data_IF_312659954682
#
_entry.id   IF_312659954682
#
_cell.length_a   1.000
_cell.length_b   1.000
_cell.length_c   1.000
_cell.angle_alpha   90.00
_cell.angle_beta   90.00
_cell.angle_gamma   90.00
#
_symmetry.space_group_name_H-M   'P 1'
#
loop_
_entity.id
_entity.type
_entity.pdbx_description
1 polymer ?
#
# COMPACT_ATOMS: atom_id res chain seq x y z
N UNK A 1 -6.71 -20.68 -36.47
CA UNK A 1 -5.86 -19.29 -35.96
C UNK A 1 -4.58 -19.77 -35.44
N UNK A 2 -3.13 -19.05 -35.54
CA UNK A 2 -1.88 -19.54 -35.24
C UNK A 2 -1.66 -18.54 -33.55
N UNK A 3 -1.45 -19.69 -32.78
CA UNK A 3 -0.99 -19.26 -31.58
C UNK A 3 0.41 -18.07 -31.49
N UNK A 4 0.41 -17.00 -30.51
CA UNK A 4 1.97 -16.74 -29.87
C UNK A 4 2.84 -17.42 -29.13
N UNK A 5 2.14 -18.11 -28.71
CA UNK A 5 3.08 -18.75 -27.73
C UNK A 5 2.35 -19.71 -27.11
N UNK A 6 3.36 -21.15 -26.77
CA UNK A 6 2.48 -22.74 -26.66
C UNK A 6 3.93 -23.27 -25.06
N UNK A 7 3.00 -23.47 -24.24
CA UNK A 7 3.85 -23.97 -22.98
C UNK A 7 3.62 -25.59 -23.35
N UNK A 8 3.96 -26.22 -22.93
CA UNK A 8 4.84 -27.77 -23.33
C UNK A 8 5.37 -28.82 -22.30
N UNK A 9 4.98 -29.65 -22.03
CA UNK A 9 5.44 -30.54 -21.10
C UNK A 9 6.00 -29.83 -19.43
N UNK A 10 4.54 -30.11 -18.69
CA UNK A 10 4.27 -29.62 -17.40
C UNK A 10 2.78 -30.18 -17.14
N UNK A 11 3.06 -29.68 -15.87
CA UNK A 11 2.43 -30.23 -15.10
C UNK A 11 1.27 -28.64 -14.62
N UNK A 12 -0.07 -28.78 -15.67
CA UNK A 12 -1.04 -27.49 -16.03
C UNK A 12 -1.76 -27.55 -15.29
N UNK A 13 -2.13 -26.75 -14.14
CA UNK A 13 -3.38 -26.98 -13.07
C UNK A 13 -4.45 -25.58 -14.02
N UNK A 14 -5.19 -25.76 -14.39
CA UNK A 14 -5.96 -24.96 -15.34
C UNK A 14 -7.36 -24.25 -14.37
N UNK A 15 -7.95 -24.81 -12.99
CA UNK A 15 -8.65 -24.29 -12.13
C UNK A 15 -10.40 -24.48 -12.99
N UNK A 16 -10.48 -25.26 -13.61
CA UNK A 16 -11.61 -25.68 -14.42
C UNK A 16 -11.99 -26.83 -14.41
N UNK A 17 -13.20 -27.23 -13.53
CA UNK A 17 -13.36 -28.32 -13.46
C UNK A 17 -13.95 -29.48 -14.39
N UNK A 18 -13.78 -29.19 -15.66
CA UNK A 18 -13.99 -30.25 -16.69
C UNK A 18 -12.76 -30.57 -17.43
N UNK A 19 -11.35 -29.59 -17.09
CA UNK A 19 -10.38 -30.19 -17.53
C UNK A 19 -9.00 -29.43 -16.26
N UNK A 20 -9.49 -30.55 -15.07
CA UNK A 20 -8.64 -29.77 -13.85
C UNK A 20 -7.19 -29.76 -14.31
N UNK A 21 -6.44 -30.95 -15.36
CA UNK A 21 -5.23 -30.80 -15.33
C UNK A 21 -5.04 -31.16 -16.96
N UNK A 22 -3.73 -30.49 -17.94
CA UNK A 22 -3.86 -30.18 -18.83
C UNK A 22 -2.37 -30.37 -18.78
N UNK A 23 -1.84 -30.94 -20.49
CA UNK A 23 -0.47 -31.23 -20.78
C UNK A 23 0.44 -29.60 -21.58
N UNK A 24 -0.74 -28.94 -22.15
CA UNK A 24 -0.09 -27.57 -22.98
C UNK A 24 -1.21 -26.88 -23.05
N UNK A 25 -0.60 -25.27 -22.87
CA UNK A 25 -1.50 -24.53 -23.30
C UNK A 25 -0.72 -23.59 -24.52
N UNK A 26 -1.62 -22.47 -25.01
CA UNK A 26 -1.51 -22.04 -26.41
C UNK A 26 -2.02 -20.40 -26.08
N UNK A 27 -1.62 -19.81 -26.39
CA UNK A 27 -1.99 -18.39 -26.18
C UNK A 27 -1.99 -17.30 -27.65
N UNK A 28 -3.26 -16.19 -27.97
CA UNK A 28 -2.92 -15.45 -28.70
C UNK A 28 -3.15 -14.65 -28.46
N UNK A 29 -2.14 -12.91 -28.58
CA UNK A 29 -2.49 -12.03 -27.67
C UNK A 29 -2.62 -12.31 -26.39
N UNK A 30 -3.94 -11.50 -25.67
CA UNK A 30 -4.23 -11.94 -24.01
C UNK A 30 -5.48 -12.72 -23.94
N UNK A 31 -5.64 -13.61 -24.82
CA UNK A 31 -6.01 -14.99 -24.67
C UNK A 31 -5.38 -16.21 -25.23
N UNK A 32 -6.22 -16.99 -23.80
CA UNK A 32 -6.01 -18.80 -23.84
C UNK A 32 -6.90 -18.74 -25.11
N UNK A 33 -6.17 -19.75 -26.26
CA UNK A 33 -6.98 -20.53 -27.41
C UNK A 33 -7.20 -21.70 -27.28
N UNK A 34 -6.16 -22.75 -26.58
CA UNK A 34 -6.38 -23.70 -26.36
C UNK A 34 -5.96 -24.24 -24.73
N UNK A 35 -6.41 -25.44 -24.02
CA UNK A 35 -5.86 -26.22 -23.21
C UNK A 35 -5.80 -27.30 -23.14
N UNK A 36 -5.36 -28.31 -23.62
CA UNK A 36 -5.20 -29.31 -23.85
C UNK A 36 -3.99 -30.55 -23.66
N UNK A 37 -3.70 -31.71 -24.82
CA UNK A 37 -2.84 -32.27 -24.62
C UNK A 37 -1.76 -31.46 -26.06
N UNK A 38 -0.88 -32.03 -25.63
CA UNK A 38 0.42 -31.63 -26.23
C UNK A 38 0.11 -31.49 -27.71
N UNK A 39 -0.48 -32.28 -28.57
CA UNK A 39 -0.76 -32.75 -30.07
C UNK A 39 -1.11 -31.55 -30.32
N UNK A 40 -1.97 -31.53 -30.01
CA UNK A 40 -3.52 -30.13 -30.46
C UNK A 40 -2.51 -28.90 -30.03
N UNK A 41 -1.99 -28.08 -28.80
CA UNK A 41 -1.40 -27.34 -28.71
C UNK A 41 -0.50 -26.62 -29.84
N UNK A 42 0.72 -28.16 -30.32
CA UNK A 42 1.34 -27.77 -31.30
C UNK A 42 1.02 -27.17 -32.92
N UNK A 43 0.09 -28.45 -32.92
CA UNK A 43 -1.11 -28.00 -34.38
C UNK A 43 -1.48 -27.16 -34.79
N UNK A 44 -1.30 -25.71 -33.31
CA UNK A 44 -1.55 -24.31 -33.32
C UNK A 44 -0.18 -23.69 -33.72
N UNK A 45 1.01 -24.06 -33.53
CA UNK A 45 2.26 -23.46 -34.29
C UNK A 45 1.86 -22.98 -35.53
N UNK A 46 2.58 -21.50 -35.75
CA UNK A 46 2.65 -20.81 -36.93
C UNK A 46 4.37 -20.43 -36.63
N UNK A 47 5.02 -19.74 -37.71
CA UNK A 47 7.09 -19.50 -38.21
C UNK A 47 6.97 -18.57 -36.78
N UNK A 48 6.06 -17.60 -36.24
CA UNK A 48 6.52 -16.64 -35.32
C UNK A 48 6.10 -17.49 -34.28
N UNK A 49 5.34 -18.19 -33.72
CA UNK A 49 4.96 -19.17 -32.56
C UNK A 49 6.44 -19.00 -31.32
N UNK A 50 6.54 -18.55 -30.15
CA UNK A 50 7.17 -18.96 -29.21
C UNK A 50 7.00 -20.42 -28.81
N UNK A 51 7.78 -21.44 -28.26
CA UNK A 51 7.47 -22.48 -27.68
C UNK A 51 8.45 -22.72 -26.35
N UNK A 52 7.94 -22.55 -25.46
CA UNK A 52 8.51 -22.99 -24.02
C UNK A 52 8.44 -24.46 -23.41
N UNK A 53 9.47 -25.25 -23.18
CA UNK A 53 9.65 -26.22 -22.33
C UNK A 53 9.48 -26.19 -21.27
N UNK A 54 8.34 -26.49 -20.54
CA UNK A 54 7.99 -26.11 -18.96
C UNK A 54 9.18 -27.21 -17.94
N UNK A 55 9.75 -28.06 -18.99
CA UNK A 55 11.17 -29.55 -18.25
C UNK A 55 10.33 -29.93 -16.88
N UNK A 56 8.33 -30.38 -16.76
CA UNK A 56 8.26 -30.46 -16.00
C UNK A 56 7.86 -29.70 -14.57
N UNK A 57 7.17 -28.26 -14.98
CA UNK A 57 7.56 -27.55 -13.78
C UNK A 57 6.00 -27.54 -13.87
N UNK A 58 5.55 -27.12 -12.63
CA UNK A 58 3.96 -26.69 -12.80
C UNK A 58 3.84 -25.14 -13.17
N UNK A 59 2.66 -24.90 -13.77
CA UNK A 59 2.20 -23.41 -14.56
C UNK A 59 0.39 -23.49 -14.18
N UNK A 60 -0.03 -22.44 -13.44
CA UNK A 60 -0.88 -22.08 -12.80
C UNK A 60 -1.55 -20.61 -13.78
N UNK A 61 -2.91 -20.39 -13.58
CA UNK A 61 -3.37 -19.09 -13.27
C UNK A 61 -2.76 -17.89 -12.74
N UNK A 62 -2.28 -16.96 -12.82
CA UNK A 62 -1.85 -15.97 -11.94
C UNK A 62 -2.57 -15.58 -11.14
N UNK A 63 -2.15 -15.89 -9.64
CA UNK A 63 -3.20 -15.18 -8.69
C UNK A 63 -3.65 -13.32 -8.75
N UNK A 64 -4.65 -13.87 -8.16
CA UNK A 64 -6.11 -12.38 -8.08
C UNK A 64 -6.00 -12.16 -6.40
N UNK A 65 -5.27 -11.07 -5.98
CA UNK A 65 -5.40 -10.32 -4.79
C UNK A 65 -6.80 -9.96 -4.79
N UNK A 66 -8.06 -10.45 -4.17
CA UNK A 66 -9.31 -9.91 -4.31
C UNK A 66 -9.71 -8.81 -2.87
N UNK A 67 -8.92 -8.65 -1.83
CA UNK A 67 -9.12 -7.66 -1.18
C UNK A 67 -7.50 -7.59 -1.30
N UNK A 68 -6.63 -6.47 -1.11
CA UNK A 68 -5.85 -5.52 -0.92
C UNK A 68 -5.57 -4.25 -0.49
N UNK A 69 -4.72 -3.98 -0.25
CA UNK A 69 -4.06 -2.55 -0.02
C UNK A 69 -2.69 -1.94 -0.84
N UNK A 70 -2.67 -2.11 -1.85
CA UNK A 70 -1.32 -1.54 -2.64
C UNK A 70 -0.73 -0.59 -2.30
N UNK A 71 -1.78 0.29 -1.84
CA UNK A 71 -1.44 2.11 -2.09
C UNK A 71 -1.11 2.31 -1.10
N UNK A 72 -1.93 1.46 0.13
CA UNK A 72 -1.52 2.08 1.68
C UNK A 72 -0.01 0.80 1.82
N UNK A 73 0.03 -0.21 1.34
CA UNK A 73 1.33 -0.91 1.23
C UNK A 73 2.62 -0.32 1.18
N UNK A 74 2.49 0.87 0.15
CA UNK A 74 3.50 1.31 -0.75
C UNK A 74 3.96 2.66 0.85
N UNK A 75 2.77 2.57 1.80
CA UNK A 75 3.40 3.62 3.00
C UNK A 75 4.48 2.86 3.87
N UNK A 76 4.41 1.34 3.73
CA UNK A 76 4.95 0.85 4.82
C UNK A 76 6.83 0.74 4.33
N UNK A 77 6.58 1.15 3.07
CA UNK A 77 8.01 0.98 2.66
C UNK A 77 8.36 2.34 2.40
N UNK A 78 7.59 3.33 2.61
CA UNK A 78 8.21 4.82 2.77
C UNK A 78 8.39 5.41 4.72
N UNK A 79 9.89 5.49 4.44
CA UNK A 79 10.68 5.84 5.43
C UNK A 79 11.11 4.75 6.47
N UNK A 80 11.13 5.17 8.04
CA UNK A 80 11.67 4.28 8.70
C UNK A 80 10.26 2.84 9.20
N UNK A 81 10.83 1.70 8.82
CA UNK A 81 10.10 0.65 9.69
C UNK A 81 10.74 0.19 11.23
N UNK A 82 9.61 0.31 12.25
CA UNK A 82 9.60 -0.17 13.04
C UNK A 82 9.41 -1.65 13.60
N UNK A 83 9.77 -2.51 14.17
CA UNK A 83 9.70 -3.65 14.21
C UNK A 83 9.09 -3.62 15.79
N UNK A 84 7.76 -4.50 15.45
CA UNK A 84 6.35 -4.89 16.32
C UNK A 84 6.78 -5.20 17.78
N UNK A 85 7.95 -5.97 18.21
CA UNK A 85 8.74 -6.45 19.13
C UNK A 85 9.25 -5.78 19.64
N UNK A 86 9.89 -4.18 19.13
CA UNK A 86 10.38 -3.75 19.74
C UNK A 86 10.10 -2.74 20.54
N UNK A 87 10.34 -2.39 21.78
CA UNK A 87 9.82 -1.26 23.04
C UNK A 87 10.54 -0.06 22.37
N UNK A 88 10.01 1.37 23.52
CA UNK A 88 10.13 2.38 22.50
C UNK A 88 11.02 3.02 22.92
N UNK A 89 12.47 2.39 23.57
CA UNK A 89 13.93 2.97 23.42
C UNK A 89 14.67 2.25 21.86
N UNK A 90 14.08 0.89 21.72
CA UNK A 90 14.34 0.45 20.58
C UNK A 90 14.21 1.54 19.28
N UNK A 91 12.77 1.82 19.59
CA UNK A 91 12.31 2.16 18.26
C UNK A 91 12.55 4.10 18.27
N UNK A 92 12.93 4.40 19.31
CA UNK A 92 13.92 5.80 19.42
C UNK A 92 14.79 5.56 18.65
N UNK A 93 15.83 4.49 18.58
CA UNK A 93 16.79 4.37 18.10
C UNK A 93 16.85 4.55 16.42
N UNK A 94 15.93 3.79 16.47
CA UNK A 94 16.32 3.41 14.93
C UNK A 94 15.30 4.48 14.25
N UNK A 95 14.49 5.61 15.01
CA UNK A 95 13.96 6.46 14.11
C UNK A 95 15.34 7.42 14.13
N UNK A 96 16.00 7.47 14.97
CA UNK A 96 17.04 8.23 15.37
C UNK A 96 18.13 7.99 13.92
N UNK A 97 18.38 6.84 14.28
CA UNK A 97 19.13 6.67 13.40
C UNK A 97 18.94 6.40 11.78
N UNK A 98 17.37 6.56 11.57
CA UNK A 98 17.17 7.02 10.09
C UNK A 98 17.34 8.57 9.42
N UNK A 99 17.00 8.99 10.77
CA UNK A 99 16.68 11.00 10.77
C UNK A 99 18.24 10.86 10.19
N UNK A 100 19.21 10.36 11.21
CA UNK A 100 20.72 10.79 10.69
C UNK A 100 21.11 10.13 9.33
N UNK A 101 20.88 8.77 8.91
CA UNK A 101 20.73 8.62 7.44
C UNK A 101 20.60 9.52 6.79
N UNK A 102 19.77 10.18 6.69
CA UNK A 102 18.50 11.02 5.87
C UNK A 102 18.65 12.55 6.10
N UNK A 103 19.78 13.33 6.14
CA UNK A 103 19.74 14.42 6.76
C UNK A 103 18.81 15.86 6.36
N UNK A 104 18.72 15.16 4.91
CA UNK A 104 18.31 16.38 3.49
C UNK A 104 17.05 16.18 3.54
N UNK A 105 15.51 15.44 4.59
CA UNK A 105 14.75 15.10 4.00
C UNK A 105 13.91 16.33 4.74
N UNK A 106 13.33 16.63 3.86
CA UNK A 106 12.18 17.77 4.38
C UNK A 106 11.56 17.14 5.47
N UNK A 107 10.49 15.76 5.63
CA UNK A 107 10.01 15.24 6.30
C UNK A 107 10.12 13.69 6.40
N UNK A 108 9.93 13.10 7.85
CA UNK A 108 9.91 12.43 7.91
C UNK A 108 8.55 11.28 8.85
N UNK A 109 8.66 9.86 7.88
CA UNK A 109 7.84 9.44 8.37
C UNK A 109 8.04 7.62 8.04
N UNK A 110 7.28 6.93 9.07
CA UNK A 110 7.79 5.62 9.96
C UNK A 110 6.56 5.11 9.84
N UNK A 111 6.58 3.79 10.09
CA UNK A 111 5.17 2.97 10.96
C UNK A 111 6.00 1.63 11.43
N UNK A 112 5.28 1.04 12.23
CA UNK A 112 5.18 -0.20 13.35
C UNK A 112 5.62 -0.47 14.13
N UNK A 113 5.73 1.01 14.77
CA UNK A 113 5.49 0.53 16.52
C UNK A 113 4.17 0.19 16.96
N UNK A 114 4.19 -0.89 18.29
CA UNK A 114 3.48 -1.30 18.46
C UNK A 114 2.79 -0.17 19.53
N UNK A 115 1.46 -0.54 19.60
CA UNK A 115 0.15 0.44 20.56
C UNK A 115 1.03 0.32 21.80
N UNK A 116 1.16 -0.80 22.32
CA UNK A 116 1.15 -1.46 23.75
C UNK A 116 2.03 -1.26 24.56
N UNK A 117 3.59 -0.76 23.34
CA UNK A 117 4.88 -0.32 24.03
C UNK A 117 5.05 1.15 25.50
N UNK A 118 3.94 1.68 25.58
CA UNK A 118 3.69 3.07 26.13
C UNK A 118 3.24 2.89 27.18
N UNK A 119 2.43 1.45 27.87
CA UNK A 119 2.05 1.40 29.08
C UNK A 119 0.79 1.83 29.22
N UNK A 120 0.90 3.01 30.23
CA UNK A 120 -0.57 4.41 30.76
C UNK A 120 -0.07 5.29 30.36
N UNK A 121 0.75 5.07 29.91
CA UNK A 121 1.89 6.72 29.17
C UNK A 121 1.59 6.33 27.87
N UNK A 122 1.08 7.47 26.76
CA UNK A 122 0.92 7.63 25.37
C UNK A 122 2.25 8.01 24.83
N UNK A 123 1.97 8.08 23.60
CA UNK A 123 3.58 8.71 22.70
C UNK A 123 3.59 9.91 22.79
N UNK A 124 4.44 10.73 23.32
CA UNK A 124 4.82 11.88 23.68
C UNK A 124 5.79 12.73 22.53
N UNK A 125 5.06 14.11 21.70
CA UNK A 125 6.01 14.80 20.82
C UNK A 125 7.57 15.37 21.66
N UNK A 126 7.99 15.34 22.52
CA UNK A 126 9.19 15.50 23.31
C UNK A 126 10.04 14.75 22.82
N UNK A 127 9.45 12.85 22.67
CA UNK A 127 10.43 11.97 22.44
C UNK A 127 11.02 12.02 20.87
N UNK A 128 10.08 12.43 20.26
CA UNK A 128 10.47 12.79 18.93
C UNK A 128 11.04 14.25 18.67
N UNK A 129 10.48 15.10 19.18
CA UNK A 129 11.70 16.45 19.34
C UNK A 129 12.75 16.05 19.60
N UNK A 130 13.50 15.55 20.63
CA UNK A 130 14.34 15.15 21.11
C UNK A 130 15.55 14.41 20.25
N UNK A 131 15.06 13.87 18.57
CA UNK A 131 15.42 13.42 17.73
C UNK A 131 15.27 14.33 16.26
N UNK A 132 14.26 15.18 16.40
CA UNK A 132 14.62 16.13 15.45
C UNK A 132 13.06 17.41 15.76
N UNK A 133 13.57 18.21 16.16
CA UNK A 133 12.55 19.61 16.57
C UNK A 133 12.39 20.02 15.16
N UNK A 134 13.22 20.33 14.06
CA UNK A 134 12.77 21.56 12.96
C UNK A 134 12.35 21.21 11.86
N UNK A 135 11.84 19.83 11.45
CA UNK A 135 11.45 18.72 10.69
C UNK A 135 9.78 18.30 11.37
N UNK A 136 8.97 18.20 10.30
CA UNK A 136 7.71 16.95 11.06
C UNK A 136 7.82 16.11 10.76
N UNK A 137 7.37 15.17 11.71
CA UNK A 137 7.34 13.75 11.68
C UNK A 137 6.23 13.00 12.01
N UNK A 138 6.23 12.38 11.07
CA UNK A 138 4.86 11.22 11.59
C UNK A 138 5.09 9.47 11.67
N UNK A 139 4.69 9.14 12.87
CA UNK A 139 5.41 7.27 12.85
C UNK A 139 3.87 7.03 13.19
N UNK A 140 3.21 6.37 12.22
CA UNK A 140 2.24 5.17 12.18
C UNK A 140 2.45 4.15 13.49
N UNK A 141 1.52 3.82 14.61
CA UNK A 141 1.04 2.49 14.61
C UNK A 141 1.32 1.44 13.89
N UNK A 142 1.57 -0.16 14.23
CA UNK A 142 1.30 -1.25 13.47
C UNK A 142 -0.21 -1.26 13.12
N UNK A 143 -1.10 -0.97 13.59
CA UNK A 143 -2.70 -1.17 12.96
C UNK A 143 -2.39 0.04 12.09
N UNK A 144 -2.18 1.20 11.99
CA UNK A 144 -2.33 2.21 11.26
C UNK A 144 -3.35 3.32 12.15
N UNK A 145 -4.27 2.44 13.34
CA UNK A 145 -5.25 3.79 14.09
C UNK A 145 -4.82 4.45 14.25
N UNK A 146 -2.86 4.31 14.91
CA UNK A 146 -2.66 5.27 15.79
C UNK A 146 -1.52 6.41 14.90
N UNK A 147 -0.71 7.24 15.40
CA UNK A 147 -0.16 7.74 15.40
C UNK A 147 0.30 8.99 16.19
N UNK A 148 2.04 8.84 15.81
CA UNK A 148 2.74 9.46 16.56
C UNK A 148 3.42 10.62 15.76
N UNK A 149 3.62 11.96 16.27
CA UNK A 149 4.00 13.07 15.45
C UNK A 149 4.43 13.86 16.44
N UNK A 150 5.27 14.52 16.37
CA UNK A 150 6.53 15.65 17.19
C UNK A 150 5.91 17.09 17.17
N UNK A 151 6.28 18.05 17.99
CA UNK A 151 5.93 19.29 17.89
C UNK A 151 5.70 19.84 16.48
N UNK A 152 6.97 19.63 15.79
CA UNK A 152 6.58 20.99 14.74
C UNK A 152 5.64 20.25 13.95
N UNK A 153 5.00 18.99 13.22
CA UNK A 153 4.08 18.46 13.15
C UNK A 153 2.77 19.12 12.78
N UNK A 154 2.53 19.04 14.61
CA UNK A 154 1.04 20.21 14.88
C UNK A 154 1.45 21.29 15.01
N UNK A 155 2.62 22.00 14.61
CA UNK A 155 2.67 23.56 15.03
C UNK A 155 1.92 23.93 13.38
N UNK A 156 2.69 22.87 12.07
CA UNK A 156 2.24 23.03 10.99
C UNK A 156 1.20 22.83 10.44
N UNK A 157 0.93 21.95 11.34
CA UNK A 157 -0.70 21.50 10.81
C UNK A 157 -1.69 22.22 11.64
N UNK A 158 -1.06 23.58 12.55
CA UNK A 158 -2.30 23.98 13.25
C UNK A 158 -2.98 23.67 13.99
N UNK A 159 -2.30 22.76 14.52
CA UNK A 159 -3.44 22.03 15.75
C UNK A 159 -2.64 22.31 17.39
N UNK A 160 -3.32 23.31 17.69
CA UNK A 160 -3.32 23.25 19.34
C UNK A 160 -4.88 22.88 20.46
N UNK A 161 -3.99 23.58 21.30
CA UNK A 161 -5.52 22.66 22.86
C UNK A 161 -7.32 23.39 21.88
N UNK A 162 -7.27 24.22 21.16
CA UNK A 162 -8.72 24.82 20.50
C UNK A 162 -9.00 24.15 19.50
N UNK A 163 -8.21 22.77 19.34
CA UNK A 163 -8.24 22.21 18.07
C UNK A 163 -9.35 21.73 17.88
N UNK A 164 -10.95 21.35 17.57
CA UNK A 164 -11.87 20.45 17.88
C UNK A 164 -10.85 18.81 17.17
N UNK A 165 -11.75 18.04 18.14
CA UNK A 165 -11.38 16.36 17.57
C UNK A 165 -12.68 16.04 16.76
N UNK A 166 -12.24 15.43 15.59
CA UNK A 166 -13.05 15.32 14.26
C UNK A 166 -14.20 14.50 14.43
N UNK A 167 -14.17 13.72 15.01
CA UNK A 167 -15.47 13.12 16.21
C UNK A 167 -14.91 12.68 17.70
N UNK A 168 -15.63 13.33 18.21
CA UNK A 168 -15.23 13.22 19.68
C UNK A 168 -15.09 11.60 20.46
N UNK A 169 -14.23 11.32 21.01
CA UNK A 169 -14.19 10.42 21.62
C UNK A 169 -14.03 8.97 20.89
N UNK A 170 -13.24 9.52 19.37
CA UNK A 170 -13.39 8.18 18.43
C UNK A 170 -12.20 8.27 17.54
N UNK A 171 -12.53 9.33 16.81
CA UNK A 171 -11.25 10.16 16.25
C UNK A 171 -10.64 11.87 17.05
N UNK A 172 -9.60 11.49 17.81
CA UNK A 172 -9.24 12.44 18.93
C UNK A 172 -8.02 13.00 19.00
N UNK A 173 -7.54 13.71 19.20
CA UNK A 173 -6.02 14.31 19.61
C UNK A 173 -5.94 13.88 21.42
N UNK A 174 -5.16 12.72 21.72
CA UNK A 174 -4.73 12.42 23.40
C UNK A 174 -4.25 14.05 23.56
N UNK A 175 -4.60 14.50 24.88
CA UNK A 175 -4.14 16.12 25.38
C UNK A 175 -3.82 15.44 26.63
N UNK A 176 -3.11 16.17 27.57
CA UNK A 176 -2.18 16.31 28.58
C UNK A 176 -3.19 17.16 29.55
N UNK A 177 -2.84 17.06 31.00
CA UNK A 177 -3.55 18.12 32.00
C UNK A 177 -4.36 19.49 31.51
N UNK A 178 -3.32 20.00 31.24
CA UNK A 178 -3.56 21.44 30.32
C UNK A 178 -4.04 21.52 29.12
N UNK A 179 -5.14 20.14 28.52
CA UNK A 179 -5.34 20.03 27.20
C UNK A 179 -4.43 20.49 25.81
N UNK A 180 -3.37 20.76 26.09
CA UNK A 180 -2.51 20.35 24.78
C UNK A 180 -2.43 18.96 23.88
N UNK A 181 -2.47 19.26 23.15
CA UNK A 181 -2.14 17.72 22.19
C UNK A 181 -0.45 17.20 22.79
N UNK A 182 -0.65 15.87 23.39
CA UNK A 182 0.13 15.04 23.46
C UNK A 182 1.33 14.76 22.19
N UNK A 183 1.20 14.71 21.05
CA UNK A 183 1.77 14.21 19.56
C UNK A 183 0.83 12.89 19.25
N UNK A 184 0.20 12.14 20.20
CA UNK A 184 -0.53 10.92 19.82
C UNK A 184 -1.96 11.05 19.25
N UNK A 185 -2.33 10.87 18.34
CA UNK A 185 -3.19 10.70 17.17
C UNK A 185 -4.04 9.45 17.63
N UNK A 186 -5.24 9.57 17.85
CA UNK A 186 -6.17 8.58 17.58
C UNK A 186 -6.98 8.75 16.10
N UNK A 187 -6.82 7.30 15.20
CA UNK A 187 -8.06 7.09 14.29
C UNK A 187 -7.30 8.35 13.03
N UNK A 188 -7.54 7.51 11.87
CA UNK A 188 -7.84 8.57 10.71
C UNK A 188 -7.97 9.79 10.58
N UNK A 189 -8.77 10.10 11.11
CA UNK A 189 -9.55 11.48 11.38
C UNK A 189 -8.32 12.85 11.55
N UNK A 190 -7.87 12.28 12.61
CA UNK A 190 -6.72 13.33 12.75
C UNK A 190 -5.55 12.84 12.41
N UNK A 191 -4.73 12.11 12.06
CA UNK A 191 -3.58 11.69 10.96
C UNK A 191 -4.16 12.64 9.53
N UNK A 192 -5.11 12.53 9.19
CA UNK A 192 -5.49 13.36 7.57
C UNK A 192 -5.52 14.63 8.11
N UNK A 193 -5.68 15.23 9.03
CA UNK A 193 -5.37 17.02 9.35
C UNK A 193 -4.18 17.05 9.65
N UNK A 194 -3.38 16.09 9.56
CA UNK A 194 -1.46 16.26 9.57
C UNK A 194 -1.36 16.31 7.98
N UNK A 195 -1.66 15.14 7.50
CA UNK A 195 -1.37 14.64 6.32
C UNK A 195 -1.71 15.65 5.04
N UNK A 196 -2.79 16.25 5.31
CA UNK A 196 -3.30 17.53 4.41
C UNK A 196 -2.54 18.80 4.16
N UNK A 197 -2.02 19.31 5.15
CA UNK A 197 -1.24 19.86 5.89
C UNK A 197 0.78 19.83 5.13
N UNK A 198 0.95 18.50 5.54
CA UNK A 198 2.31 18.13 5.35
C UNK A 198 2.42 16.96 4.45
N UNK A 199 3.11 17.28 3.34
CA UNK A 199 3.29 16.25 2.21
C UNK A 199 4.81 15.68 2.66
N UNK A 200 4.42 14.37 3.36
CA UNK A 200 5.44 13.08 3.15
C UNK A 200 5.77 12.55 2.85
N UNK A 201 5.61 12.35 1.34
CA UNK A 201 5.91 11.29 -0.04
C UNK A 201 5.58 12.52 -1.54
N UNK A 202 6.73 12.73 -1.88
CA UNK A 202 6.61 13.00 -3.02
C UNK A 202 6.54 11.81 -4.12
N UNK A 203 6.47 12.54 -5.57
CA UNK A 203 5.96 11.57 -6.59
C UNK A 203 7.21 10.56 -6.58
N UNK A 204 8.43 11.13 -6.79
CA UNK A 204 9.52 9.94 -6.94
C UNK A 204 9.78 8.71 -6.10
N UNK A 205 9.33 9.06 -4.91
CA UNK A 205 9.50 8.12 -3.72
C UNK A 205 8.00 7.23 -4.08
N UNK A 206 7.13 8.13 -4.36
CA UNK A 206 5.88 6.86 -4.33
C UNK A 206 5.99 6.25 -5.80
N UNK A 207 6.55 6.43 -7.12
CA UNK A 207 6.49 5.58 -8.00
C UNK A 207 7.86 4.35 -7.66
N UNK A 208 8.84 5.24 -6.99
CA UNK A 208 9.73 3.93 -6.46
C UNK A 208 9.05 2.67 -5.07
N UNK A 209 8.62 3.39 -4.48
CA UNK A 209 7.74 2.51 -3.32
C UNK A 209 6.73 1.34 -4.55
N UNK A 210 5.69 1.83 -5.00
CA UNK A 210 4.67 1.64 -5.99
C UNK A 210 5.47 0.46 -7.09
N UNK A 211 7.10 0.71 -7.73
CA UNK A 211 7.06 -0.33 -8.29
C UNK A 211 8.04 -1.45 -7.58
N UNK A 212 8.16 -1.32 -6.22
CA UNK A 212 8.93 -2.10 -5.48
C UNK A 212 7.84 -3.15 -5.02
N UNK A 213 6.83 -2.66 -4.79
CA UNK A 213 5.39 -3.34 -4.64
C UNK A 213 4.79 -4.36 -6.01
N UNK A 214 4.64 -3.91 -6.78
CA UNK A 214 4.43 -4.51 -8.31
C UNK A 214 5.50 -5.42 -8.32
N UNK A 215 6.91 -5.25 -7.78
CA UNK A 215 7.95 -6.35 -8.44
C UNK A 215 7.35 -7.57 -7.22
N UNK A 216 7.32 -7.21 -5.90
CA UNK A 216 6.71 -8.14 -4.96
C UNK A 216 5.82 -8.70 -5.56
N UNK A 217 4.86 -8.18 -6.07
CA UNK A 217 3.47 -9.33 -6.23
C UNK A 217 3.56 -10.34 -7.62
N UNK A 218 4.65 -9.46 -8.31
CA UNK A 218 5.06 -10.67 -9.40
C UNK A 218 5.74 -11.66 -9.16
N UNK A 219 7.09 -11.49 -8.38
CA UNK A 219 7.54 -12.37 -7.86
C UNK A 219 6.83 -13.63 -7.39
N UNK A 220 5.99 -12.97 -6.83
CA UNK A 220 4.40 -14.26 -5.64
C UNK A 220 3.65 -14.99 -6.97
N UNK A 221 3.86 -14.38 -8.33
CA UNK A 221 2.54 -15.05 -9.11
C UNK A 221 1.46 -13.87 -9.02
N UNK A 222 0.84 -12.86 -8.20
CA UNK A 222 0.29 -12.42 -8.37
C UNK A 222 -0.03 -11.21 -9.59
N UNK A 223 -0.99 -11.46 -10.71
CA UNK A 223 -1.19 -10.98 -11.73
C UNK A 223 -2.37 -9.70 -11.70
N UNK A 224 -3.08 -9.87 -10.60
CA UNK A 224 -4.53 -8.94 -10.55
C UNK A 224 -4.65 -8.54 -8.99
N UNK A 225 -4.73 -7.11 -8.75
CA UNK A 225 -4.75 -6.97 -7.41
C UNK A 225 -6.72 -6.09 -6.98
N UNK A 226 -6.98 -6.40 -6.53
CA UNK A 226 -7.88 -5.41 -6.52
C UNK A 226 -8.15 -4.06 -4.72
N UNK A 227 -7.83 -3.61 -4.94
CA UNK A 227 -7.38 -2.31 -3.98
C UNK A 227 -8.80 -2.26 -3.13
N UNK A 228 -9.23 -1.96 -1.90
CA UNK A 228 -10.42 -2.47 -1.35
C UNK A 228 -10.94 -0.95 -0.77
N UNK A 229 -9.61 0.18 -1.14
CA UNK A 229 -9.79 1.99 -0.97
C UNK A 229 -8.88 2.04 -0.05
N UNK A 230 -8.52 3.10 0.47
CA UNK A 230 -8.37 3.82 1.65
C UNK A 230 -8.28 5.50 1.35
N UNK A 231 -9.05 6.29 0.57
CA UNK A 231 -8.86 7.52 0.57
C UNK A 231 -8.63 8.18 0.99
N UNK A 232 -9.10 7.71 2.42
CA UNK A 232 -9.06 9.05 3.65
C UNK A 232 -7.34 9.63 4.15
N UNK A 233 -6.26 8.50 3.77
CA UNK A 233 -4.98 8.50 4.24
C UNK A 233 -3.82 9.56 3.51
N UNK A 234 -4.42 10.64 3.03
CA UNK A 234 -3.51 11.55 2.66
C UNK A 234 -3.14 10.96 0.86
N UNK A 235 -3.31 9.80 0.34
CA UNK A 235 -3.41 8.91 -0.59
C UNK A 235 -3.74 9.38 -2.10
N UNK A 236 -4.47 10.65 -2.19
CA UNK A 236 -4.79 11.51 -3.48
C UNK A 236 -3.42 11.43 -4.48
N UNK A 237 -2.87 11.69 -4.05
CA UNK A 237 -1.63 11.32 -4.96
C UNK A 237 -0.93 10.22 -5.76
N UNK A 238 -1.39 9.11 -4.69
CA UNK A 238 -1.11 7.59 -5.58
C UNK A 238 -1.73 7.42 -6.43
N UNK A 239 -3.44 7.76 -6.35
CA UNK A 239 -4.39 7.45 -7.39
C UNK A 239 -4.10 8.14 -8.48
N UNK A 240 -3.54 9.52 -8.29
CA UNK A 240 -3.43 10.36 -9.54
C UNK A 240 -2.41 10.38 -10.33
N UNK A 241 -1.67 9.60 -9.57
CA UNK A 241 -0.22 8.93 -10.17
C UNK A 241 -0.10 7.56 -10.65
N UNK A 242 -1.46 6.68 -10.25
CA UNK A 242 -1.60 5.56 -10.87
C UNK A 242 -1.66 5.32 -12.35
N UNK A 243 -2.50 6.11 -13.14
CA UNK A 243 -3.23 5.82 -14.06
C UNK A 243 -1.60 5.85 -14.95
N UNK A 244 -1.32 6.73 -14.72
CA UNK A 244 0.37 6.76 -15.55
C UNK A 244 1.42 5.59 -15.52
N UNK A 245 1.31 5.43 -14.09
CA UNK A 245 2.24 4.13 -13.72
C UNK A 245 1.83 2.58 -14.10
N UNK A 246 0.84 2.80 -14.45
CA UNK A 246 -0.11 1.29 -15.05
C UNK A 246 0.04 1.32 -16.22
N UNK A 247 0.03 2.33 -17.35
CA UNK A 247 0.39 3.09 -18.84
C UNK A 247 1.68 2.88 -18.74
N UNK A 248 2.96 3.02 -18.05
CA UNK A 248 4.33 3.09 -17.98
C UNK A 248 5.03 1.75 -18.11
N UNK A 249 3.98 0.61 -17.06
CA UNK A 249 4.30 -0.56 -16.78
C UNK A 249 5.03 -0.74 -15.34
N UNK A 250 5.35 0.46 -14.87
CA UNK A 250 5.99 0.31 -13.53
C UNK A 250 5.10 -0.07 -12.48
N UNK A 251 3.71 -0.40 -12.69
CA UNK A 251 2.92 -1.14 -11.83
C UNK A 251 2.11 -2.24 -12.76
N UNK A 252 2.13 -3.75 -12.39
CA UNK A 252 2.55 -4.84 -13.88
C UNK A 252 1.41 -5.81 -13.57
N UNK A 253 0.54 -5.19 -12.72
CA UNK A 253 -0.40 -6.25 -12.39
C UNK A 253 -2.13 -5.40 -12.59
N UNK A 254 -2.75 -5.91 -13.21
CA UNK A 254 -3.99 -5.43 -13.82
C UNK A 254 -4.54 -4.96 -11.92
N UNK A 255 -5.10 -3.63 -11.81
CA UNK A 255 -5.82 -3.09 -10.82
C UNK A 255 -7.23 -2.46 -10.74
N UNK A 256 -7.89 -3.05 -9.87
CA UNK A 256 -9.11 -2.81 -9.63
C UNK A 256 -9.38 -2.25 -8.57
N UNK A 257 -9.84 -1.04 -8.20
CA UNK A 257 -9.80 -0.08 -7.40
C UNK A 257 -11.36 -0.19 -6.85
N UNK A 258 -11.46 -0.01 -5.50
CA UNK A 258 -12.94 -0.22 -4.78
C UNK A 258 -12.60 1.45 -4.25
N UNK A 259 -14.33 2.14 -4.48
CA UNK A 259 -14.34 3.65 -3.95
C UNK A 259 -14.77 3.79 -2.85
N UNK A 260 -13.86 3.44 -1.22
CA UNK A 260 -14.73 3.54 0.01
C UNK A 260 -15.76 4.99 -0.32
N UNK A 261 -16.81 4.61 0.35
CA UNK A 261 -17.82 5.82 0.74
C UNK A 261 -18.07 5.54 2.04
N UNK A 262 -17.52 6.54 2.50
CA UNK A 262 -18.15 7.31 4.02
C UNK A 262 -19.00 8.46 3.60
N UNK A 263 -20.51 7.71 3.62
CA UNK A 263 -21.45 8.89 3.81
C UNK A 263 -22.67 9.18 4.63
N UNK A 264 -22.75 10.10 5.02
CA UNK A 264 -24.09 10.02 6.21
C UNK A 264 -25.52 10.00 5.04
N UNK A 265 -26.48 9.58 5.70
CA UNK A 265 -27.97 9.45 5.16
C UNK A 265 -28.27 10.74 4.19
N UNK A 266 -28.44 10.74 2.98
CA UNK A 266 -28.64 11.76 2.58
C UNK A 266 -27.42 12.60 1.67
N UNK A 267 -26.04 12.09 1.42
CA UNK A 267 -24.90 12.03 0.75
C UNK A 267 -25.13 11.32 -0.47
N UNK A 268 -25.66 10.27 -0.60
CA UNK A 268 -25.71 9.37 -1.85
C UNK A 268 -25.47 10.32 -3.32
N UNK A 269 -26.33 11.45 -3.09
CA UNK A 269 -26.23 11.68 -4.44
C UNK A 269 -24.89 12.57 -4.94
N UNK A 270 -24.34 13.14 -4.10
CA UNK A 270 -22.72 13.48 -3.72
C UNK A 270 -21.62 13.16 -4.16
N UNK A 271 -22.05 11.91 -3.48
CA UNK A 271 -20.61 10.59 -3.29
C UNK A 271 -20.67 9.73 -4.60
N UNK A 272 -21.51 9.54 -5.26
CA UNK A 272 -21.88 8.36 -6.50
C UNK A 272 -21.44 8.71 -7.42
N UNK A 273 -21.61 10.54 -7.95
CA UNK A 273 -21.00 11.14 -9.12
C UNK A 273 -19.29 11.04 -9.19
N UNK A 274 -18.93 11.17 -7.77
CA UNK A 274 -17.32 11.55 -8.26
C UNK A 274 -16.70 9.83 -7.75
N UNK A 275 -17.40 8.74 -7.99
CA UNK A 275 -16.55 7.71 -8.30
C UNK A 275 -16.61 7.18 -9.59
N UNK A 276 -17.22 7.52 -10.03
CA UNK A 276 -17.68 7.31 -11.84
C UNK A 276 -16.60 8.31 -12.71
#
# INVERSE_FOLDING_TARGET
>A
MKADRIFVNGYIYTVNDRSEWVEAVAIKGDRIIYAGDEEGARALCGENTEVTDLAGKMMLPGFIDGHCHPVLAAHYLCGVYLQIEWGVEECLAEIEKYVKANPDNETYFGIGYAEWIFDETCPKKEMLDAICADRPMMILGSSAHEAWVNSKALELAGITKDTPDPIPGFHYFHRDAEGEPTGHLLEMGTQNMIMEKINFFDRDTIEHVMQEASDGYAAMGVTSTCDMGMQEFGLKVYYETLPEMIDSGIYKQRFFGCGQMVAEKGDEDVVLPRLI
#
